data_IF_177381947527
#
_entry.id   IF_177381947527
#
_cell.length_a   1.000
_cell.length_b   1.000
_cell.length_c   1.000
_cell.angle_alpha   90.00
_cell.angle_beta   90.00
_cell.angle_gamma   90.00
#
_symmetry.space_group_name_H-M   'P 1'
#
loop_
_entity.id
_entity.type
_entity.pdbx_description
1 polymer ?
#
# COMPACT_ATOMS: atom_id res chain seq x y z
N UNK A 1 45.52 -7.95 19.16
CA UNK A 1 44.90 -6.75 18.82
C UNK A 1 45.09 -6.40 17.36
N UNK A 2 43.49 -6.82 16.35
CA UNK A 2 43.25 -6.44 14.81
C UNK A 2 42.39 -5.69 14.94
N UNK A 3 42.25 -4.79 13.84
CA UNK A 3 41.25 -3.66 13.85
C UNK A 3 40.31 -3.73 13.20
N UNK A 4 38.94 -3.56 13.61
CA UNK A 4 37.58 -3.67 12.99
C UNK A 4 36.86 -2.64 12.22
N UNK A 5 38.01 -1.89 11.76
CA UNK A 5 37.24 -0.27 10.62
C UNK A 5 37.48 -0.40 9.17
N UNK A 6 37.08 -1.68 8.98
CA UNK A 6 36.68 -1.84 7.00
C UNK A 6 35.43 -2.82 6.79
N UNK A 7 34.52 -2.21 7.50
CA UNK A 7 33.03 -3.32 7.04
C UNK A 7 31.79 -1.64 6.77
N UNK A 8 32.44 -0.78 7.85
CA UNK A 8 31.03 0.44 7.69
C UNK A 8 30.62 0.76 6.76
N UNK A 9 31.41 1.20 5.94
CA UNK A 9 31.38 1.88 4.81
C UNK A 9 30.73 1.32 3.78
N UNK A 10 30.08 0.41 3.29
CA UNK A 10 30.13 -0.30 2.20
C UNK A 10 28.28 -0.48 2.27
N UNK A 11 27.71 -0.44 3.63
CA UNK A 11 26.37 -1.80 3.47
C UNK A 11 25.64 0.04 4.27
N UNK A 12 25.88 0.68 4.94
CA UNK A 12 24.92 1.85 5.43
C UNK A 12 25.07 2.99 4.52
N UNK A 13 25.71 3.28 3.41
CA UNK A 13 24.71 3.83 2.00
C UNK A 13 24.15 3.53 1.26
N UNK A 14 23.94 2.01 1.06
CA UNK A 14 23.00 1.36 -0.24
C UNK A 14 21.67 1.83 0.17
N UNK A 15 21.24 1.51 1.66
CA UNK A 15 19.82 1.87 1.61
C UNK A 15 19.42 3.56 1.18
N UNK A 16 19.43 4.43 2.05
CA UNK A 16 19.54 5.65 1.52
C UNK A 16 19.74 6.00 -0.06
N UNK A 17 20.46 5.30 -0.96
CA UNK A 17 21.07 5.33 -2.00
C UNK A 17 19.77 4.58 -2.79
N UNK A 18 18.98 3.39 -2.33
CA UNK A 18 17.96 2.82 -2.92
C UNK A 18 16.84 3.45 -2.53
N UNK A 19 16.48 3.83 -1.67
CA UNK A 19 15.48 5.20 -1.61
C UNK A 19 15.33 6.10 -2.70
N UNK A 20 16.58 6.85 -2.73
CA UNK A 20 16.99 7.83 -3.98
C UNK A 20 16.06 7.42 -5.27
N UNK A 21 16.98 6.22 -5.74
CA UNK A 21 16.50 5.81 -6.88
C UNK A 21 14.90 4.63 -7.22
N UNK A 22 14.35 4.67 -6.26
CA UNK A 22 12.78 4.28 -5.91
C UNK A 22 12.34 5.89 -6.35
N UNK A 23 12.54 6.99 -5.34
CA UNK A 23 11.58 7.93 -5.76
C UNK A 23 11.97 8.46 -7.23
N UNK A 24 13.14 8.26 -7.77
CA UNK A 24 13.85 8.72 -9.08
C UNK A 24 12.60 7.92 -10.21
N UNK A 25 12.75 6.50 -9.78
CA UNK A 25 11.73 5.62 -10.52
C UNK A 25 10.25 5.81 -10.48
N UNK A 26 9.92 6.40 -9.43
CA UNK A 26 8.65 6.80 -9.57
C UNK A 26 7.86 8.20 -9.89
N UNK A 27 8.84 8.72 -10.18
CA UNK A 27 8.90 10.29 -10.93
C UNK A 27 8.98 10.68 -12.24
N UNK A 28 9.24 9.04 -12.20
CA UNK A 28 9.76 9.23 -14.24
C UNK A 28 8.75 8.66 -14.53
N UNK A 29 8.09 9.15 -15.61
CA UNK A 29 6.89 9.16 -16.68
C UNK A 29 8.04 7.66 -17.49
N UNK A 30 7.02 7.12 -17.76
CA UNK A 30 7.23 5.63 -18.21
C UNK A 30 8.22 6.37 -19.50
N UNK A 31 9.09 5.33 -20.32
CA UNK A 31 9.73 5.68 -21.18
C UNK A 31 8.63 4.67 -22.56
N UNK A 32 7.60 5.50 -22.53
CA UNK A 32 7.25 4.83 -24.14
C UNK A 32 7.78 5.46 -25.51
N UNK A 33 8.79 4.86 -26.16
CA UNK A 33 9.46 5.71 -27.40
C UNK A 33 8.58 6.17 -28.14
N UNK A 34 8.19 7.10 -28.66
CA UNK A 34 7.76 7.45 -29.50
C UNK A 34 8.75 6.89 -30.87
N UNK A 35 8.23 5.34 -31.68
CA UNK A 35 8.99 5.71 -33.00
C UNK A 35 9.51 6.88 -33.42
N UNK A 36 10.36 6.85 -34.31
CA UNK A 36 10.72 7.95 -35.09
C UNK A 36 9.63 8.30 -35.79
N UNK A 37 9.05 9.25 -36.27
CA UNK A 37 8.09 9.73 -37.04
C UNK A 37 8.77 10.62 -38.29
N UNK A 38 9.87 9.63 -38.67
CA UNK A 38 10.20 10.07 -40.37
C UNK A 38 9.09 9.69 -41.13
N UNK A 39 8.24 10.66 -41.62
CA UNK A 39 7.63 10.31 -43.08
C UNK A 39 5.73 10.01 -43.08
N UNK A 40 5.44 10.83 -43.88
CA UNK A 40 4.10 10.46 -44.50
C UNK A 40 2.83 10.74 -43.88
N UNK A 41 2.13 11.78 -44.62
CA UNK A 41 0.42 12.04 -44.12
C UNK A 41 -0.10 10.80 -45.05
N UNK A 42 -0.78 9.62 -43.62
CA UNK A 42 -1.95 9.16 -44.47
C UNK A 42 -3.50 9.47 -43.39
N UNK A 43 -3.98 10.22 -44.60
CA UNK A 43 -5.28 10.37 -43.67
C UNK A 43 -5.72 9.57 -42.98
N UNK A 44 -5.57 9.10 -41.99
CA UNK A 44 -6.46 8.25 -40.61
C UNK A 44 -7.27 8.98 -39.41
N UNK A 45 -8.50 8.42 -39.29
CA UNK A 45 -8.78 9.38 -38.38
C UNK A 45 -7.54 9.16 -36.87
N UNK A 46 -7.26 10.25 -35.85
CA UNK A 46 -6.58 10.32 -35.01
C UNK A 46 -6.32 8.67 -33.86
N UNK A 47 -5.88 8.23 -34.33
CA UNK A 47 -5.70 7.10 -33.30
C UNK A 47 -5.19 7.79 -31.72
N UNK A 48 -6.33 7.52 -30.53
CA UNK A 48 -6.18 7.96 -29.13
C UNK A 48 -5.11 7.75 -29.01
N UNK A 49 -4.09 8.98 -28.76
CA UNK A 49 -2.89 9.19 -28.21
C UNK A 49 -2.56 8.17 -26.93
N UNK A 50 -2.22 6.62 -26.88
CA UNK A 50 -2.27 6.18 -25.43
C UNK A 50 -1.15 7.23 -24.76
N UNK A 51 -1.73 8.04 -23.57
CA UNK A 51 -0.66 8.46 -22.83
C UNK A 51 0.00 7.98 -22.37
N UNK A 52 1.05 8.10 -22.49
CA UNK A 52 2.36 7.57 -21.77
C UNK A 52 2.36 7.76 -20.53
N UNK A 53 2.36 7.04 -19.19
CA UNK A 53 1.66 6.81 -17.65
C UNK A 53 2.51 7.54 -17.50
N UNK A 54 2.57 9.29 -16.62
CA UNK A 54 2.99 9.73 -15.76
C UNK A 54 3.54 9.23 -14.99
N UNK A 55 4.63 9.27 -14.46
CA UNK A 55 5.05 9.24 -12.81
C UNK A 55 4.20 9.92 -11.61
N UNK A 56 4.60 9.28 -10.52
CA UNK A 56 3.55 9.87 -9.57
C UNK A 56 3.98 11.04 -8.93
N UNK A 57 2.86 12.13 -9.04
CA UNK A 57 3.21 13.68 -8.11
C UNK A 57 4.48 13.88 -8.28
N UNK A 58 4.94 15.17 -7.94
CA UNK A 58 5.94 15.86 -7.96
C UNK A 58 7.18 15.56 -6.85
N UNK A 59 8.47 16.11 -6.57
CA UNK A 59 8.98 15.76 -5.58
C UNK A 59 8.73 16.02 -3.90
N UNK A 60 7.60 17.42 -4.45
CA UNK A 60 6.70 17.55 -3.21
C UNK A 60 5.77 16.70 -2.70
N UNK A 61 5.17 15.40 -3.19
CA UNK A 61 4.41 14.46 -3.37
C UNK A 61 5.33 13.56 -2.21
N UNK A 62 6.74 13.44 -1.74
CA UNK A 62 7.08 12.53 -1.02
C UNK A 62 7.85 12.67 -0.04
N UNK A 63 7.99 11.58 1.12
CA UNK A 63 8.11 11.95 2.84
C UNK A 63 9.08 11.28 2.74
N UNK A 64 9.92 10.71 3.02
CA UNK A 64 11.06 9.91 3.16
C UNK A 64 11.12 9.59 4.80
N UNK A 65 11.12 8.33 5.03
CA UNK A 65 11.58 8.32 6.70
C UNK A 65 10.30 8.06 7.70
N UNK A 66 8.99 7.89 6.64
CA UNK A 66 8.48 8.91 7.79
C UNK A 66 7.67 7.78 9.25
N UNK A 67 7.81 8.63 10.56
CA UNK A 67 7.40 7.17 11.13
C UNK A 67 5.47 6.94 11.54
N UNK A 68 4.99 5.70 11.44
CA UNK A 68 3.59 5.28 11.24
C UNK A 68 3.68 4.40 12.61
N UNK A 69 3.05 5.91 13.71
CA UNK A 69 3.14 5.51 14.91
C UNK A 69 1.81 4.59 15.75
N UNK A 70 2.11 3.01 15.54
CA UNK A 70 1.14 2.38 16.17
C UNK A 70 0.47 2.37 17.80
N UNK A 71 0.81 3.57 18.72
CA UNK A 71 0.93 4.08 19.74
C UNK A 71 1.82 5.22 19.91
N UNK A 72 1.37 5.79 20.65
CA UNK A 72 2.22 7.93 21.21
C UNK A 72 1.34 8.82 20.31
N UNK A 73 1.92 9.36 19.66
CA UNK A 73 1.50 10.51 19.01
C UNK A 73 2.26 10.80 17.40
N UNK A 74 1.77 11.85 16.69
CA UNK A 74 2.71 11.93 15.24
C UNK A 74 4.01 12.45 15.82
N UNK A 75 3.89 13.70 16.99
CA UNK A 75 5.47 13.68 17.33
C UNK A 75 6.14 13.76 18.20
N UNK A 76 5.56 12.52 18.38
CA UNK A 76 6.40 11.47 19.81
C UNK A 76 5.66 10.08 19.62
N UNK A 77 6.04 9.41 18.48
CA UNK A 77 5.91 7.87 18.27
C UNK A 77 6.34 6.95 19.32
N UNK A 78 5.55 6.10 19.81
CA UNK A 78 5.55 5.06 20.60
C UNK A 78 6.19 3.80 20.20
N UNK A 79 6.95 3.17 21.09
CA UNK A 79 7.88 1.91 20.18
C UNK A 79 6.45 1.26 19.55
N UNK A 80 7.14 0.54 18.74
CA UNK A 80 6.78 -0.78 18.17
C UNK A 80 5.77 -0.03 16.49
N UNK A 81 5.85 0.62 16.33
CA UNK A 81 5.40 1.37 14.84
C UNK A 81 6.61 1.22 13.74
N UNK A 82 5.87 1.49 12.53
CA UNK A 82 6.46 0.78 11.39
C UNK A 82 7.10 2.49 10.86
N UNK A 83 8.24 2.17 10.70
CA UNK A 83 8.87 3.53 9.52
C UNK A 83 8.97 3.42 8.21
N UNK A 84 8.02 4.57 7.49
CA UNK A 84 7.88 3.91 5.83
C UNK A 84 9.27 4.77 5.18
N UNK A 85 9.90 4.07 4.54
CA UNK A 85 10.98 4.57 3.68
C UNK A 85 10.50 5.47 3.07
N UNK A 86 9.21 5.62 2.01
CA UNK A 86 8.45 6.69 1.22
C UNK A 86 7.27 6.38 1.73
N UNK A 87 6.49 7.51 1.76
CA UNK A 87 5.19 8.42 1.41
C UNK A 87 5.01 9.37 0.44
N UNK A 88 3.98 8.88 -0.50
CA UNK A 88 3.59 9.52 -2.04
C UNK A 88 1.70 9.87 -1.59
N UNK A 89 1.87 10.71 -1.01
CA UNK A 89 0.90 11.81 -1.67
C UNK A 89 0.45 12.76 -2.83
N UNK A 90 0.00 12.22 -4.00
CA UNK A 90 -0.33 12.13 -4.99
C UNK A 90 -1.98 12.50 -5.40
N UNK A 91 -2.68 12.79 -5.15
CA UNK A 91 -4.12 12.59 -5.61
C UNK A 91 -4.40 12.93 -6.53
N UNK A 92 -4.06 14.10 -7.04
CA UNK A 92 -3.79 14.73 -8.87
C UNK A 92 -3.79 13.28 -9.89
N UNK A 93 -2.97 12.38 -9.47
CA UNK A 93 -2.34 10.92 -10.36
C UNK A 93 -3.08 9.34 -9.66
N UNK A 94 -4.03 9.70 -9.04
CA UNK A 94 -5.23 9.12 -8.38
C UNK A 94 -4.76 7.91 -7.11
N UNK A 95 -3.36 8.72 -6.72
CA UNK A 95 -2.55 7.82 -5.55
C UNK A 95 -2.82 8.73 -4.42
N UNK A 96 -3.85 9.36 -3.71
CA UNK A 96 -4.17 9.60 -2.23
C UNK A 96 -3.21 9.56 -1.49
N UNK A 97 -2.98 8.04 -0.92
CA UNK A 97 -1.38 7.95 0.00
C UNK A 97 -0.98 6.20 -0.10
N UNK A 98 0.05 6.40 -0.48
CA UNK A 98 0.85 5.39 -0.68
C UNK A 98 2.28 5.03 0.52
N UNK A 99 2.10 4.38 1.17
CA UNK A 99 3.90 3.81 1.31
C UNK A 99 4.55 2.67 1.05
N UNK A 100 5.69 2.79 0.79
CA UNK A 100 6.61 2.16 0.43
C UNK A 100 7.56 1.41 1.27
N UNK A 101 8.26 0.49 1.03
CA UNK A 101 9.13 -0.46 1.67
C UNK A 101 10.37 -0.95 0.53
N UNK A 102 11.48 -0.50 0.87
CA UNK A 102 12.87 -0.73 0.09
C UNK A 102 13.28 -2.00 0.61
N UNK A 103 13.57 -3.10 0.34
CA UNK A 103 13.80 -3.90 0.91
C UNK A 103 15.55 -4.85 -0.31
N UNK A 104 16.36 -4.21 0.31
CA UNK A 104 17.74 -4.37 -0.44
C UNK A 104 18.02 -6.08 -0.17
N UNK A 105 17.69 -6.88 -0.41
CA UNK A 105 17.25 -8.40 0.07
C UNK A 105 18.58 -8.81 0.92
N UNK A 106 18.61 -8.47 2.40
CA UNK A 106 18.89 -8.80 3.16
C UNK A 106 18.28 -9.32 4.41
N UNK A 107 17.13 -8.74 4.32
CA UNK A 107 15.95 -9.48 4.92
C UNK A 107 15.12 -10.83 4.55
N UNK A 108 14.74 -11.52 5.42
CA UNK A 108 14.27 -12.97 5.14
C UNK A 108 12.44 -12.41 5.23
N UNK A 109 12.08 -12.99 4.98
CA UNK A 109 10.22 -13.22 4.70
C UNK A 109 10.09 -13.04 6.11
N UNK A 110 10.58 -13.28 7.07
CA UNK A 110 9.68 -13.29 8.41
C UNK A 110 9.76 -12.02 8.74
N UNK A 111 11.26 -11.46 8.48
CA UNK A 111 11.40 -10.02 9.15
C UNK A 111 10.11 -9.26 8.63
N UNK A 112 10.21 -9.12 7.18
CA UNK A 112 9.66 -8.33 5.98
C UNK A 112 7.72 -8.74 6.55
N UNK A 113 7.27 -10.02 7.12
CA UNK A 113 6.73 -10.14 7.09
C UNK A 113 5.95 -9.53 8.35
N UNK A 114 7.12 -9.38 9.91
CA UNK A 114 6.83 -8.69 10.64
C UNK A 114 6.84 -7.00 10.21
N UNK A 115 7.52 -6.69 9.68
CA UNK A 115 6.97 -5.11 9.12
C UNK A 115 5.71 -4.96 8.65
N UNK A 116 5.34 -6.21 7.63
CA UNK A 116 3.62 -5.52 7.05
C UNK A 116 2.82 -5.73 8.70
N UNK A 117 2.98 -6.47 9.58
CA UNK A 117 2.46 -6.50 10.89
C UNK A 117 2.54 -5.52 11.45
N UNK A 118 3.71 -4.29 11.48
CA UNK A 118 3.33 -3.00 11.80
C UNK A 118 2.94 -2.44 11.29
N UNK A 119 3.29 -1.89 9.72
CA UNK A 119 1.94 -1.59 8.62
C UNK A 119 0.59 -1.56 9.19
N UNK A 120 -0.22 -2.77 9.07
CA UNK A 120 -1.71 -3.35 9.63
C UNK A 120 -1.63 -2.78 10.91
N UNK A 121 -0.90 -2.39 12.35
CA UNK A 121 -1.32 -2.13 13.07
C UNK A 121 -1.59 -0.97 13.12
N UNK A 122 -0.78 -0.09 12.49
CA UNK A 122 -0.98 1.35 12.04
C UNK A 122 -2.56 1.92 11.32
N UNK A 123 -2.12 0.82 10.63
CA UNK A 123 -3.79 1.10 9.46
C UNK A 123 -5.01 0.91 10.44
N UNK A 124 -4.80 -0.24 11.08
CA UNK A 124 -6.24 -0.34 11.81
C UNK A 124 -6.39 0.61 12.89
N UNK A 125 -5.56 1.13 13.47
CA UNK A 125 -5.20 2.27 15.07
C UNK A 125 -6.37 3.66 14.40
N UNK A 126 -7.20 2.99 15.54
CA UNK A 126 -7.76 4.36 15.91
C UNK A 126 -7.48 5.30 16.73
N UNK A 127 -7.98 6.79 16.43
CA UNK A 127 -7.90 8.00 17.33
C UNK A 127 -9.06 8.51 17.61
N UNK A 128 -9.74 9.17 18.80
CA UNK A 128 -10.80 10.17 18.54
C UNK A 128 -10.65 11.68 17.71
N UNK A 129 -11.46 11.66 16.93
CA UNK A 129 -11.15 13.07 16.15
C UNK A 129 -11.74 14.46 17.30
N UNK A 130 -11.41 15.69 17.19
CA UNK A 130 -12.26 16.68 17.49
C UNK A 130 -14.12 16.67 17.49
N UNK A 131 -14.74 15.71 16.72
CA UNK A 131 -15.53 15.73 17.50
C UNK A 131 -16.31 14.45 17.71
N UNK A 132 -15.31 13.95 18.50
CA UNK A 132 -15.52 12.61 19.46
C UNK A 132 -15.43 11.05 18.53
N UNK A 133 -15.68 11.32 17.47
CA UNK A 133 -15.56 10.14 16.68
C UNK A 133 -14.46 9.53 16.56
N UNK A 134 -14.24 8.40 16.52
CA UNK A 134 -13.07 7.28 16.28
C UNK A 134 -12.70 7.40 14.97
N UNK A 135 -11.39 7.49 14.10
CA UNK A 135 -11.72 7.64 12.97
C UNK A 135 -9.63 7.09 12.85
N UNK A 136 -9.59 6.46 11.66
CA UNK A 136 -8.12 5.73 11.17
C UNK A 136 -7.64 6.82 11.38
N UNK A 137 -6.07 6.76 12.06
CA UNK A 137 -4.87 7.82 12.69
C UNK A 137 -4.57 8.33 11.12
N UNK A 138 -4.11 7.44 10.63
CA UNK A 138 -3.58 8.39 9.19
C UNK A 138 -4.44 8.84 8.86
N UNK A 139 -5.67 8.95 8.87
CA UNK A 139 -6.67 9.85 8.30
C UNK A 139 -7.07 11.18 9.06
N UNK A 140 -5.78 11.41 10.10
CA UNK A 140 -5.88 13.13 10.81
C UNK A 140 -4.89 13.45 10.18
N UNK A 141 -3.94 12.94 9.39
CA UNK A 141 -3.22 13.41 8.62
C UNK A 141 -3.10 13.38 7.36
N UNK A 142 -3.34 12.58 6.36
CA UNK A 142 -3.77 12.38 4.79
C UNK A 142 -5.49 12.15 4.52
N UNK A 143 -5.77 12.80 3.62
CA UNK A 143 -7.24 12.57 3.10
C UNK A 143 -7.25 11.51 2.09
N UNK A 144 -8.34 10.73 2.36
CA UNK A 144 -8.35 9.68 1.58
C UNK A 144 -9.67 9.45 0.93
N UNK A 145 -10.24 9.38 -0.08
CA UNK A 145 -11.45 9.18 -0.26
C UNK A 145 -12.53 7.49 0.43
N UNK A 146 -13.47 7.71 0.90
CA UNK A 146 -14.45 6.76 1.06
C UNK A 146 -14.17 5.69 0.01
N UNK A 147 -14.01 4.16 -0.08
CA UNK A 147 -14.12 3.24 -1.11
C UNK A 147 -15.85 3.74 -1.35
N UNK A 148 -15.97 2.81 -3.35
CA UNK A 148 -17.33 2.56 -3.36
C UNK A 148 -18.57 2.18 -3.00
N UNK A 149 -17.91 1.13 -2.06
CA UNK A 149 -18.95 0.78 -0.79
C UNK A 149 -19.26 1.19 0.16
N UNK A 150 -18.48 2.20 0.71
CA UNK A 150 -18.72 3.08 1.95
C UNK A 150 -17.05 2.29 2.59
N UNK A 151 -16.70 1.61 2.29
CA UNK A 151 -15.45 1.11 3.03
C UNK A 151 -14.40 1.86 3.47
N UNK A 152 -13.55 1.46 3.84
CA UNK A 152 -12.38 1.86 4.32
C UNK A 152 -11.19 1.74 4.04
N UNK A 153 -10.90 1.34 2.95
CA UNK A 153 -9.80 0.72 2.46
C UNK A 153 -8.24 1.34 3.16
N UNK A 154 -7.48 0.34 3.88
CA UNK A 154 -6.38 0.79 4.03
C UNK A 154 -5.35 1.06 2.94
N UNK A 155 -4.75 2.46 3.22
CA UNK A 155 -3.88 2.67 2.19
C UNK A 155 -2.65 1.45 1.64
N UNK A 156 -2.54 1.69 0.67
CA UNK A 156 -1.88 0.73 -0.46
C UNK A 156 -0.13 0.58 0.11
N UNK A 157 0.37 -0.47 0.15
CA UNK A 157 1.91 -0.80 0.36
C UNK A 157 2.74 -1.00 -0.14
N UNK A 158 3.43 -0.97 -0.79
CA UNK A 158 4.47 -1.39 -2.24
C UNK A 158 5.56 -1.56 -1.82
N UNK A 159 6.19 -2.79 -1.89
CA UNK A 159 7.33 -3.73 -1.61
C UNK A 159 8.41 -3.40 -2.78
N UNK A 160 9.58 -2.86 -2.74
CA UNK A 160 10.48 -2.32 -3.61
C UNK A 160 11.22 -3.39 -3.53
N UNK A 161 11.79 -4.60 -4.02
CA UNK A 161 13.16 -5.57 -4.20
C UNK A 161 14.40 -4.93 -4.86
N UNK A 162 15.13 -4.22 -4.02
CA UNK A 162 16.43 -3.88 -4.64
C UNK A 162 17.59 -5.08 -4.54
N UNK A 163 17.77 -6.01 -5.26
CA UNK A 163 18.78 -6.89 -5.22
C UNK A 163 20.38 -6.47 -5.30
N UNK A 164 20.51 -6.01 -3.99
CA UNK A 164 22.04 -5.86 -3.54
C UNK A 164 22.45 -6.93 -2.56
N UNK A 165 21.98 -7.42 -1.68
CA UNK A 165 21.70 -8.48 -0.77
C UNK A 165 21.98 -10.16 -1.70
N UNK A 166 22.46 -10.96 -0.45
CA UNK A 166 22.30 -12.47 -1.05
C UNK A 166 21.23 -13.41 -1.36
N UNK A 167 19.90 -12.54 -1.25
CA UNK A 167 18.51 -13.16 -0.52
C UNK A 167 17.76 -12.97 -2.75
N UNK A 168 17.56 -13.92 -3.13
CA UNK A 168 16.42 -13.95 -4.16
C UNK A 168 15.52 -13.60 -3.72
N UNK A 169 14.75 -12.33 -4.35
CA UNK A 169 13.31 -12.42 -4.23
C UNK A 169 12.41 -12.95 -4.81
N UNK A 170 12.53 -13.50 -5.55
CA UNK A 170 12.13 -14.70 -6.54
C UNK A 170 11.27 -15.84 -5.64
N UNK A 171 12.49 -16.40 -5.04
CA UNK A 171 11.94 -17.54 -3.52
C UNK A 171 11.76 -17.19 -2.46
N UNK A 172 11.45 -15.56 -1.64
CA UNK A 172 11.35 -14.73 -0.91
C UNK A 172 9.47 -14.71 -1.03
N UNK A 173 9.34 -14.16 -2.13
CA UNK A 173 7.99 -13.97 -2.57
C UNK A 173 6.77 -14.59 -2.26
N UNK A 174 7.02 -15.85 -2.88
CA UNK A 174 5.74 -17.05 -1.89
C UNK A 174 6.15 -17.21 -0.49
N UNK A 175 6.59 -17.20 0.52
CA UNK A 175 6.65 -17.70 1.43
C UNK A 175 6.28 -15.99 2.17
N UNK A 176 6.83 -14.91 2.17
CA UNK A 176 6.08 -13.53 2.36
C UNK A 176 4.59 -13.56 1.77
N UNK A 177 3.96 -13.35 0.45
CA UNK A 177 2.76 -14.02 0.25
C UNK A 177 1.66 -15.07 1.56
N UNK A 178 2.48 -16.24 1.79
CA UNK A 178 1.57 -16.99 2.57
C UNK A 178 1.95 -16.66 4.44
N UNK A 179 3.28 -15.98 4.79
CA UNK A 179 3.19 -15.00 6.25
C UNK A 179 2.02 -14.18 6.19
N UNK A 180 1.96 -13.56 5.09
CA UNK A 180 1.13 -12.34 5.29
C UNK A 180 -0.33 -12.87 4.55
N UNK A 181 -0.63 -13.44 4.35
CA UNK A 181 -2.04 -13.62 3.78
C UNK A 181 -2.99 -13.11 4.67
N UNK A 182 -3.34 -13.31 6.00
CA UNK A 182 -4.24 -12.96 6.09
C UNK A 182 -4.49 -11.16 6.43
N UNK A 183 -3.25 -10.57 6.29
CA UNK A 183 -3.64 -9.61 6.14
C UNK A 183 -4.28 -8.70 4.27
N UNK A 184 -3.66 -9.30 4.04
CA UNK A 184 -4.13 -8.92 2.46
C UNK A 184 -5.17 -9.45 1.64
N UNK A 185 -5.64 -10.90 1.80
CA UNK A 185 -6.40 -12.08 1.66
C UNK A 185 -7.72 -11.49 1.80
N UNK A 186 -8.73 -10.96 0.99
CA UNK A 186 -10.02 -10.72 1.02
C UNK A 186 -10.91 -12.70 1.72
N UNK A 187 -11.97 -11.94 1.98
CA UNK A 187 -13.16 -12.89 2.42
C UNK A 187 -14.03 -12.75 1.00
N UNK A 188 -14.54 -14.48 0.86
CA UNK A 188 -15.57 -14.39 0.08
C UNK A 188 -17.08 -14.46 0.23
N UNK A 189 -17.54 -14.25 -0.30
CA UNK A 189 -19.00 -13.45 -0.39
C UNK A 189 -19.88 -14.18 -1.85
N UNK A 190 -21.04 -14.11 -1.81
CA UNK A 190 -21.49 -14.88 -3.05
C UNK A 190 -21.37 -13.72 -4.40
N UNK A 191 -20.70 -13.92 -5.14
CA UNK A 191 -19.73 -13.16 -6.28
C UNK A 191 -19.16 -12.56 -6.13
N UNK A 192 -18.65 -11.78 -4.94
CA UNK A 192 -17.44 -10.71 -4.89
C UNK A 192 -16.86 -11.40 -3.40
N UNK A 193 -15.83 -10.98 -3.28
CA UNK A 193 -14.46 -10.37 -2.24
C UNK A 193 -14.86 -9.72 -1.67
N UNK A 194 -14.57 -9.60 -0.31
CA UNK A 194 -14.48 -8.11 0.73
C UNK A 194 -13.08 -8.19 1.42
N UNK A 195 -12.59 -6.88 1.01
CA UNK A 195 -11.13 -6.44 1.69
C UNK A 195 -11.30 -5.33 2.69
N UNK A 196 -12.35 -5.13 3.46
CA UNK A 196 -12.16 -3.97 4.52
C UNK A 196 -11.66 -4.73 5.41
N UNK A 197 -10.56 -3.88 5.98
CA UNK A 197 -9.85 -3.74 7.16
C UNK A 197 -8.45 -4.94 6.04
N UNK A 198 -8.24 -4.90 5.11
CA UNK A 198 -7.33 -5.32 4.50
C UNK A 198 -6.36 -4.44 3.80
N UNK A 199 -4.97 -4.83 4.22
CA UNK A 199 -3.91 -4.00 3.58
C UNK A 199 -3.60 -4.59 2.19
N UNK A 200 -3.29 -3.58 0.54
CA UNK A 200 -3.49 -3.78 -0.48
C UNK A 200 -1.99 -3.45 -0.38
N UNK A 201 -1.41 -5.04 -0.93
CA UNK A 201 0.24 -5.23 -0.55
C UNK A 201 0.20 -5.34 -2.54
N UNK A 202 1.70 -4.34 -3.44
CA UNK A 202 1.79 -4.44 -4.06
C UNK A 202 3.46 -4.32 -4.26
N UNK A 203 4.10 -5.30 -4.99
CA UNK A 203 5.44 -5.92 -5.04
C UNK A 203 6.16 -5.81 -6.44
N UNK A 204 7.22 -5.64 -6.24
CA UNK A 204 8.14 -4.76 -7.76
C UNK A 204 9.20 -5.50 -7.46
N UNK A 205 10.45 -5.48 -8.26
CA UNK A 205 11.83 -5.28 -8.12
C UNK A 205 12.05 -3.69 -8.71
N UNK A 206 13.37 -3.03 -8.33
CA UNK A 206 13.47 -1.95 -8.44
C UNK A 206 14.22 -1.52 -9.97
N UNK A 207 14.57 -2.87 -10.69
CA UNK A 207 14.97 -3.08 -12.11
C UNK A 207 13.63 -2.81 -13.05
N UNK A 208 12.55 -3.62 -12.56
CA UNK A 208 11.34 -3.11 -13.50
C UNK A 208 10.31 -1.73 -13.10
N UNK A 209 10.37 -1.50 -11.62
CA UNK A 209 10.23 0.02 -11.24
C UNK A 209 11.31 0.75 -12.31
N UNK A 210 12.65 0.79 -12.19
CA UNK A 210 13.53 1.90 -13.01
C UNK A 210 13.04 2.05 -15.01
N UNK A 211 12.97 0.64 -15.02
CA UNK A 211 12.07 0.21 -16.70
C UNK A 211 11.02 0.85 -16.90
N UNK A 212 9.73 0.40 -15.86
CA UNK A 212 8.21 0.09 -16.82
C UNK A 212 8.04 1.71 -16.05
N UNK A 213 8.58 2.20 -14.86
CA UNK A 213 7.97 2.82 -14.17
C UNK A 213 6.87 3.00 -13.20
N UNK A 214 6.17 3.88 -12.35
CA UNK A 214 4.85 3.32 -11.57
C UNK A 214 3.36 2.40 -12.08
N UNK A 215 3.69 2.85 -13.65
CA UNK A 215 2.68 2.48 -14.32
C UNK A 215 2.76 1.23 -15.22
N UNK A 216 4.17 0.24 -14.91
CA UNK A 216 4.82 -1.35 -15.43
C UNK A 216 3.37 -1.67 -14.62
N UNK A 217 3.24 -2.88 -15.43
CA UNK A 217 2.67 -4.09 -15.15
C UNK A 217 3.19 -4.91 -13.69
N UNK A 218 3.13 -4.74 -12.77
CA UNK A 218 3.50 -4.76 -11.26
C UNK A 218 2.68 -6.08 -10.88
N UNK A 219 3.23 -7.25 -10.83
CA UNK A 219 2.44 -8.05 -9.80
C UNK A 219 2.52 -7.90 -8.76
N UNK A 220 1.05 -7.43 -8.43
CA UNK A 220 -0.12 -6.98 -7.22
C UNK A 220 -0.12 -8.51 -6.41
N UNK A 221 0.13 -8.84 -4.99
CA UNK A 221 -0.26 -9.64 -3.93
C UNK A 221 -1.72 -9.45 -4.41
N UNK A 222 -2.73 -9.46 -5.52
CA UNK A 222 -3.93 -9.86 -5.47
C UNK A 222 -4.17 -11.31 -5.90
N UNK A 223 -5.47 -11.58 -5.51
CA UNK A 223 -6.46 -12.89 -6.36
C UNK A 223 -6.51 -12.75 -7.99
N UNK A 224 -6.70 -13.66 -8.79
CA UNK A 224 -6.87 -13.89 -10.03
C UNK A 224 -8.39 -12.80 -10.07
N UNK A 225 -8.01 -11.96 -11.08
CA UNK A 225 -9.33 -11.10 -11.60
C UNK A 225 -10.09 -12.29 -11.88
N UNK A 226 -11.52 -11.68 -11.24
CA UNK A 226 -12.71 -12.55 -11.70
C UNK A 226 -13.18 -11.94 -12.80
N UNK A 227 -13.61 -12.77 -13.52
CA UNK A 227 -13.95 -12.57 -15.21
C UNK A 227 -15.52 -12.03 -14.88
N UNK A 228 -15.70 -10.64 -15.31
CA UNK A 228 -17.21 -10.15 -15.15
C UNK A 228 -18.47 -11.34 -15.14
N UNK A 229 -18.81 -11.43 -14.20
CA UNK A 229 -19.96 -11.79 -13.41
C UNK A 229 -21.42 -11.49 -15.00
N UNK A 230 -22.32 -12.17 -14.95
CA UNK A 230 -23.12 -11.34 -16.14
C UNK A 230 -24.11 -10.48 -15.33
N UNK A 231 -24.49 -9.24 -15.62
CA UNK A 231 -25.19 -8.69 -14.83
C UNK A 231 -26.71 -9.48 -14.74
N UNK A 232 -27.10 -9.77 -13.84
CA UNK A 232 -28.27 -10.30 -13.34
C UNK A 232 -28.43 -8.86 -12.45
N UNK A 233 -30.30 -8.75 -12.23
CA UNK A 233 -30.62 -8.02 -11.69
C UNK A 233 -30.24 -8.05 -9.84
N UNK A 234 -29.75 -7.51 -9.35
CA UNK A 234 -29.60 -7.26 -7.96
C UNK A 234 -30.36 -6.16 -7.43
N UNK A 235 -31.62 -6.49 -6.31
CA UNK A 235 -32.13 -5.79 -5.48
C UNK A 235 -31.25 -5.49 -4.60
N UNK A 236 -31.15 -3.79 -3.83
CA UNK A 236 -30.48 -3.78 -3.07
C UNK A 236 -30.56 -3.80 -1.55
N UNK A 237 -28.72 -4.31 -1.47
CA UNK A 237 -28.46 -4.82 0.09
C UNK A 237 -28.46 -3.83 0.72
N UNK A 238 -28.94 -3.37 1.46
CA UNK A 238 -29.45 -2.81 2.32
C UNK A 238 -29.48 -3.40 3.94
N UNK A 239 -30.07 -4.21 3.72
CA UNK A 239 -30.92 -4.64 4.67
C UNK A 239 -30.48 -5.55 5.84
N UNK A 240 -29.14 -6.36 5.20
CA UNK A 240 -27.95 -7.04 5.91
C UNK A 240 -27.04 -6.66 6.92
N UNK A 241 -26.99 -5.71 6.72
CA UNK A 241 -25.78 -4.77 7.55
C UNK A 241 -26.72 -4.25 8.75
N UNK A 242 -27.70 -4.61 9.05
CA UNK A 242 -28.65 -3.94 10.35
C UNK A 242 -28.68 -4.75 11.16
N UNK A 243 -28.51 -6.00 11.09
CA UNK A 243 -29.07 -6.70 11.93
C UNK A 243 -27.32 -7.19 13.19
N UNK A 244 -27.59 -6.03 14.05
CA UNK A 244 -26.66 -6.61 15.38
C UNK A 244 -27.68 -6.02 16.24
N UNK A 245 -28.04 -7.14 16.87
CA UNK A 245 -29.23 -6.56 18.13
C UNK A 245 -28.04 -6.88 19.46
N UNK A 246 -28.00 -5.29 20.00
CA UNK A 246 -27.37 -5.16 20.91
C UNK A 246 -27.99 -5.38 22.50
N UNK A 247 -27.66 -5.75 23.59
CA UNK A 247 -27.76 -5.16 24.82
C UNK A 247 -28.96 -5.57 25.35
N UNK A 248 -29.40 -6.98 26.35
CA UNK A 248 -30.01 -6.62 27.15
C UNK A 248 -29.68 -6.12 28.83
N UNK A 249 -29.92 -5.15 29.78
CA UNK A 249 -29.92 -4.61 30.62
C UNK A 249 -30.54 -5.84 31.70
N UNK A 250 -30.71 -5.84 32.75
CA UNK A 250 -31.71 -6.78 33.92
C UNK A 250 -32.22 -5.23 34.98
N UNK A 251 -33.22 -5.11 33.94
CA UNK A 251 -33.87 -4.26 35.25
C UNK A 251 -34.27 -5.14 36.71
N UNK A 252 -34.03 -3.69 37.93
CA UNK A 252 -34.26 -3.85 38.54
C UNK A 252 -35.58 -4.26 39.09
N UNK A 253 -35.97 -4.97 39.69
CA UNK A 253 -37.37 -5.41 40.59
C UNK A 253 -37.41 -5.25 42.09
N UNK A 254 -37.89 -4.12 42.66
CA UNK A 254 -38.57 -3.35 43.64
C UNK A 254 -40.20 -4.43 43.82
N UNK A 255 -40.16 -5.09 44.99
CA UNK A 255 -41.08 -5.24 45.89
C UNK A 255 -40.86 -5.33 46.94
N UNK A 256 -41.41 -4.45 47.75
CA UNK A 256 -41.89 -4.20 49.24
C UNK A 256 -43.26 -4.87 49.84
N UNK A 257 -43.41 -5.11 50.49
CA UNK A 257 -43.90 -5.27 51.62
C UNK A 257 -43.05 -4.75 53.05
#
# INVERSE_FOLDING_TARGET
MGDPARGAGRTGASHPMAVNEAVLALLRRSRTCPSSAASRPTSAPPRRRQSTPSGLGTIASYATEVALPATGTWSDPGKGGAQADIVITAPEDGVPLLFVEIDNCFESAQVLAAKIDKYMRFCQRKVKDVDGRERPMWRTRWWVPDGRRGDQPHPPLLIVFNRIGPRNPGHRYPRLAELTRWHWQGEAYDGFHMYDGKLPIVVTGMKMLKEHGPAGDLPALRPPAQPDAPRGDRQPVQEQLRARPGSRRPSERLTVP
#
